data_IF_866562576210
#
_entry.id   IF_866562576210
#
_cell.length_a   1.000
_cell.length_b   1.000
_cell.length_c   1.000
_cell.angle_alpha   90.00
_cell.angle_beta   90.00
_cell.angle_gamma   90.00
#
_symmetry.space_group_name_H-M   'P 1'
#
loop_
_entity.id
_entity.type
_entity.pdbx_description
1 polymer ?
#
# COMPACT_ATOMS: atom_id res chain seq x y z
N UNK A 1 -0.20 -3.83 24.40
CA UNK A 1 -0.11 -4.97 23.76
C UNK A 1 1.09 -5.73 23.76
N UNK A 2 0.53 -7.32 23.92
CA UNK A 2 1.79 -7.87 24.02
C UNK A 2 2.19 -8.58 22.43
N UNK A 3 3.56 -8.24 22.37
CA UNK A 3 3.69 -8.93 20.96
C UNK A 3 3.85 -10.01 20.41
N UNK A 4 3.15 -10.76 19.99
CA UNK A 4 3.08 -12.13 19.22
C UNK A 4 3.20 -12.37 17.99
N UNK A 5 3.46 -13.53 17.47
CA UNK A 5 4.06 -13.82 15.92
C UNK A 5 2.56 -13.84 15.40
N UNK A 6 1.36 -13.73 15.02
CA UNK A 6 0.35 -14.17 13.85
C UNK A 6 0.53 -14.04 12.55
N UNK A 7 -0.09 -14.53 12.17
CA UNK A 7 -0.84 -15.00 10.98
C UNK A 7 -2.05 -14.40 10.27
N UNK A 8 -1.51 -13.50 9.12
CA UNK A 8 -2.77 -12.71 8.55
C UNK A 8 -3.22 -12.71 7.32
N UNK A 9 -4.51 -12.57 6.84
CA UNK A 9 -4.62 -12.66 5.11
C UNK A 9 -5.51 -11.55 5.40
N UNK A 10 -5.58 -10.86 4.05
CA UNK A 10 -6.41 -9.16 3.75
C UNK A 10 -6.28 -9.69 2.11
N UNK A 11 -7.98 -9.99 2.09
CA UNK A 11 -8.28 -10.05 0.52
C UNK A 11 -8.38 -8.83 -0.23
N UNK A 12 -8.45 -9.03 -2.28
CA UNK A 12 -8.25 -8.62 -2.74
C UNK A 12 -9.60 -6.99 -2.51
N UNK A 13 -11.04 -7.27 -2.13
CA UNK A 13 -12.13 -7.53 -2.02
C UNK A 13 -11.86 -6.79 -0.20
N UNK A 14 -11.15 -6.62 0.43
CA UNK A 14 -10.93 -5.75 1.72
C UNK A 14 -11.96 -7.13 2.95
N UNK A 15 -11.81 -8.04 2.69
CA UNK A 15 -12.07 -9.05 3.71
C UNK A 15 -10.46 -9.31 4.21
N UNK A 16 -10.56 -9.44 6.03
CA UNK A 16 -9.27 -9.43 6.23
C UNK A 16 -9.06 -10.16 7.52
N UNK A 17 -8.25 -11.10 8.15
CA UNK A 17 -8.38 -11.94 9.08
C UNK A 17 -7.24 -12.14 9.85
N UNK A 18 -7.07 -12.45 11.29
CA UNK A 18 -5.51 -12.92 11.80
C UNK A 18 -6.18 -14.33 12.34
N UNK A 19 -5.01 -15.13 12.23
CA UNK A 19 -5.04 -15.90 13.22
C UNK A 19 -4.01 -16.44 14.12
N UNK A 20 -3.88 -17.21 14.50
CA UNK A 20 -2.44 -18.01 15.07
C UNK A 20 -1.95 -19.01 14.45
N UNK A 21 -0.42 -18.95 14.66
CA UNK A 21 0.23 -19.65 13.39
C UNK A 21 -0.10 -21.76 13.65
N UNK A 22 -0.80 -21.63 14.80
CA UNK A 22 -1.32 -23.26 14.78
C UNK A 22 -2.10 -23.43 14.39
N UNK A 23 -2.98 -22.60 14.15
CA UNK A 23 -4.01 -22.50 13.34
C UNK A 23 -4.28 -22.57 12.28
N UNK A 24 -3.56 -21.44 11.50
CA UNK A 24 -2.71 -21.64 10.15
C UNK A 24 -2.35 -22.81 9.57
N UNK A 25 -1.13 -23.82 10.21
CA UNK A 25 -0.69 -24.70 9.86
C UNK A 25 -1.51 -25.95 10.14
N UNK A 26 -2.69 -25.66 10.84
CA UNK A 26 -3.61 -26.94 10.99
C UNK A 26 -4.82 -26.93 9.57
N UNK A 27 -4.33 -26.28 9.12
CA UNK A 27 -5.53 -25.82 7.95
C UNK A 27 -5.10 -25.38 6.13
N UNK A 28 -5.19 -26.72 5.73
CA UNK A 28 -4.61 -26.81 3.94
C UNK A 28 -6.24 -25.45 3.26
N UNK A 29 -7.26 -25.03 3.76
CA UNK A 29 -7.72 -24.53 3.32
C UNK A 29 -8.25 -22.95 3.26
N UNK A 30 -8.41 -21.95 2.51
CA UNK A 30 -8.64 -21.15 3.04
C UNK A 30 -9.92 -20.46 2.25
N UNK A 31 -10.88 -19.85 3.28
CA UNK A 31 -12.08 -19.29 2.48
C UNK A 31 -12.19 -17.91 1.56
N UNK A 32 -12.38 -17.70 0.31
CA UNK A 32 -12.37 -16.78 -0.29
C UNK A 32 -14.12 -16.17 -0.98
N UNK A 33 -14.29 -15.61 -1.23
CA UNK A 33 -15.85 -15.17 -2.04
C UNK A 33 -14.97 -15.65 -3.68
N UNK A 34 -16.65 -15.86 -4.29
CA UNK A 34 -15.90 -16.06 -5.61
C UNK A 34 -15.59 -14.83 -6.33
N UNK A 35 -14.48 -14.72 -7.05
CA UNK A 35 -13.91 -13.50 -8.02
C UNK A 35 -13.03 -13.28 -6.72
N UNK A 36 -12.89 -13.34 -5.28
CA UNK A 36 -12.18 -12.60 -4.87
C UNK A 36 -10.51 -13.27 -4.78
N UNK A 37 -9.64 -12.39 -4.55
CA UNK A 37 -7.95 -13.29 -4.67
C UNK A 37 -7.77 -12.50 -3.09
N UNK A 38 -6.31 -13.54 -2.81
CA UNK A 38 -5.31 -12.98 -1.26
C UNK A 38 -4.44 -11.89 -1.98
N UNK A 39 -4.71 -10.46 -1.24
CA UNK A 39 -3.22 -9.89 -1.51
C UNK A 39 -2.52 -9.89 -0.64
N UNK A 40 -2.65 -10.12 0.13
CA UNK A 40 -1.76 -10.19 1.24
C UNK A 40 -2.19 -11.18 2.18
N UNK A 41 -0.91 -12.46 2.60
CA UNK A 41 -0.99 -13.39 3.52
C UNK A 41 0.62 -13.62 4.39
N UNK A 42 0.85 -14.09 5.55
CA UNK A 42 2.04 -13.79 6.12
C UNK A 42 2.18 -13.49 7.65
N UNK A 43 3.05 -14.46 8.14
CA UNK A 43 3.65 -14.05 9.51
C UNK A 43 3.85 -12.59 10.11
N UNK A 44 3.07 -11.99 10.47
CA UNK A 44 3.56 -10.66 11.41
C UNK A 44 3.75 -10.53 12.74
N UNK A 45 3.81 -9.78 13.29
CA UNK A 45 4.13 -9.11 14.61
C UNK A 45 2.80 -8.43 15.00
N UNK A 46 1.99 -8.85 16.40
CA UNK A 46 1.11 -8.08 16.68
C UNK A 46 1.16 -6.43 16.51
N UNK A 47 2.37 -5.93 16.50
CA UNK A 47 3.19 -4.60 17.05
C UNK A 47 3.16 -3.93 15.07
N UNK A 48 3.13 -4.97 13.97
CA UNK A 48 3.14 -4.41 13.24
C UNK A 48 2.19 -3.80 12.03
N UNK A 49 1.93 -2.74 11.49
CA UNK A 49 0.71 -1.79 11.12
C UNK A 49 0.77 -2.90 9.50
N UNK A 50 -0.23 -3.09 8.81
CA UNK A 50 -0.33 -2.82 7.56
C UNK A 50 -1.18 -1.79 7.16
N UNK A 51 -0.47 -1.09 6.11
CA UNK A 51 -0.53 0.09 4.93
C UNK A 51 -1.38 -0.06 3.78
N UNK A 52 -2.73 -0.45 3.63
CA UNK A 52 -3.93 -0.51 2.41
C UNK A 52 -4.06 0.78 1.99
N UNK A 53 -3.21 0.80 0.48
CA UNK A 53 -3.37 1.77 -0.36
C UNK A 53 -4.61 1.53 -1.52
N UNK A 54 -5.40 2.67 -1.79
CA UNK A 54 -6.99 2.59 -2.53
C UNK A 54 -6.55 2.87 -3.87
N UNK A 55 -7.30 2.76 -4.53
CA UNK A 55 -7.10 3.12 -6.25
C UNK A 55 -7.82 5.03 -6.33
N UNK A 56 -8.48 5.01 -5.24
CA UNK A 56 -8.43 6.66 -4.79
C UNK A 56 -7.72 7.74 -4.27
N UNK A 57 -6.38 7.08 -4.19
CA UNK A 57 -5.25 7.77 -3.59
C UNK A 57 -5.28 7.75 -2.05
N UNK A 58 -5.98 6.71 -1.36
CA UNK A 58 -6.32 6.90 0.20
C UNK A 58 -5.50 5.68 0.58
N UNK A 59 -5.25 5.45 1.85
CA UNK A 59 -4.94 4.42 2.46
C UNK A 59 -5.22 4.46 3.99
N UNK A 60 -5.52 2.72 4.15
CA UNK A 60 -5.81 2.36 5.73
C UNK A 60 -5.01 1.75 6.36
N UNK A 61 -4.87 2.64 7.65
CA UNK A 61 -3.36 2.47 8.96
C UNK A 61 -4.51 1.25 9.72
N UNK A 62 -3.86 0.40 9.51
CA UNK A 62 -4.54 -0.94 10.13
C UNK A 62 -3.50 -1.36 10.93
N UNK A 63 -3.51 -1.45 12.17
CA UNK A 63 -2.54 -1.99 13.42
C UNK A 63 -3.29 -3.81 13.26
N UNK A 64 -1.96 -3.89 13.59
CA UNK A 64 -2.13 -5.79 13.67
C UNK A 64 -3.04 -6.26 14.66
N UNK A 65 -3.04 -5.64 15.53
CA UNK A 65 -3.82 -6.09 17.01
C UNK A 65 -5.34 -5.44 16.89
N UNK A 66 -5.75 -4.93 15.85
CA UNK A 66 -6.89 -4.43 16.10
C UNK A 66 -7.75 -5.89 15.02
N UNK A 67 -7.04 -6.50 13.82
CA UNK A 67 -7.39 -7.52 13.52
C UNK A 67 -8.24 -8.40 14.23
N UNK A 68 -9.09 -8.71 14.57
CA UNK A 68 -10.15 -10.02 15.02
C UNK A 68 -9.54 -10.99 14.26
N UNK A 69 -9.52 -11.59 15.42
CA UNK A 69 -8.94 -13.45 15.39
C UNK A 69 -10.46 -14.12 14.85
N UNK A 70 -9.76 -15.10 13.84
CA UNK A 70 -10.47 -15.96 13.01
C UNK A 70 -9.86 -17.77 13.02
N UNK A 71 -10.74 -18.62 12.86
CA UNK A 71 -9.90 -19.45 12.05
C UNK A 71 -9.70 -19.47 10.68
N UNK A 72 -8.47 -19.68 10.13
CA UNK A 72 -8.16 -19.99 8.49
C UNK A 72 -8.91 -20.14 7.97
N UNK A 73 -9.94 -21.15 8.08
CA UNK A 73 -10.35 -21.44 7.28
C UNK A 73 -11.82 -20.42 7.00
N UNK A 74 -11.93 -19.88 8.13
CA UNK A 74 -13.03 -18.44 8.08
C UNK A 74 -12.72 -17.41 7.20
N UNK A 75 -14.28 -16.72 6.43
CA UNK A 75 -13.52 -15.93 5.74
C UNK A 75 -12.97 -14.42 6.50
N UNK A 76 -13.47 -13.98 7.36
CA UNK A 76 -13.35 -13.10 8.20
C UNK A 76 -14.03 -12.46 8.26
N UNK A 77 -13.34 -10.83 9.01
CA UNK A 77 -14.71 -9.78 8.69
C UNK A 77 -13.90 -8.52 7.50
N UNK A 78 -15.06 -7.66 6.46
CA UNK A 78 -14.75 -6.95 6.01
C UNK A 78 -14.06 -5.49 6.58
N UNK A 79 -13.38 -4.79 6.14
CA UNK A 79 -12.33 -4.11 6.28
C UNK A 79 -13.35 -2.75 6.61
N UNK A 80 -14.44 -2.12 6.24
CA UNK A 80 -15.34 -1.47 6.61
C UNK A 80 -15.67 -1.78 8.04
N UNK A 81 -15.71 -2.77 8.65
CA UNK A 81 -16.34 -2.70 9.81
C UNK A 81 -15.36 -2.36 10.68
N UNK A 82 -14.20 -2.06 10.60
CA UNK A 82 -12.53 -1.58 11.23
C UNK A 82 -12.34 -0.08 11.35
N UNK A 83 -12.44 0.48 10.12
CA UNK A 83 -12.51 1.71 9.58
C UNK A 83 -13.29 2.05 8.53
N UNK A 84 -13.92 3.16 8.76
CA UNK A 84 -14.86 4.03 7.70
C UNK A 84 -14.15 4.53 6.52
N UNK A 85 -14.64 4.02 5.66
CA UNK A 85 -13.95 4.01 3.81
C UNK A 85 -15.30 5.46 3.51
N UNK A 86 -14.44 6.53 2.86
CA UNK A 86 -14.97 7.60 2.62
C UNK A 86 -16.00 7.32 1.27
N UNK A 87 -15.21 6.55 0.90
CA UNK A 87 -15.65 6.47 -0.83
C UNK A 87 -15.37 4.46 -1.12
N UNK A 88 -16.12 4.23 -1.90
CA UNK A 88 -16.24 2.62 -2.76
C UNK A 88 -14.50 2.89 -3.40
N UNK A 89 -13.88 2.03 -2.54
CA UNK A 89 -12.38 2.28 -3.49
C UNK A 89 -11.71 0.77 -3.41
N UNK A 90 -10.86 0.65 -4.33
CA UNK A 90 -10.64 -1.10 -4.14
C UNK A 90 -9.15 -0.64 -4.16
N UNK A 91 -8.39 -2.07 -3.19
CA UNK A 91 -7.52 -1.83 -2.61
C UNK A 91 -6.27 -2.10 -3.81
N UNK A 92 -5.43 -0.99 -4.12
CA UNK A 92 -4.31 -1.52 -4.79
C UNK A 92 -3.17 -2.37 -4.41
N UNK A 93 -2.47 -1.77 -2.83
CA UNK A 93 -1.27 -2.40 -2.33
C UNK A 93 -1.01 -2.70 -1.05
N UNK A 94 -0.80 -3.65 -0.65
CA UNK A 94 -0.41 -3.94 0.70
C UNK A 94 1.16 -4.13 1.50
N UNK A 95 1.27 -3.59 2.35
CA UNK A 95 2.76 -3.47 2.81
C UNK A 95 2.37 -3.71 4.47
N UNK A 96 3.55 -4.05 4.55
CA UNK A 96 3.64 -4.49 6.34
C UNK A 96 4.93 -3.29 6.95
N UNK A 97 4.57 -2.78 7.61
CA UNK A 97 5.65 -1.61 8.78
C UNK A 97 5.54 -2.19 9.86
N UNK A 98 7.02 -2.62 10.02
CA UNK A 98 7.17 -2.63 11.14
C UNK A 98 7.75 -1.39 12.00
N UNK A 99 8.50 -0.69 11.41
CA UNK A 99 9.65 0.60 12.01
C UNK A 99 9.41 1.46 10.93
N UNK A 100 8.29 2.83 11.13
CA UNK A 100 7.79 4.20 10.42
C UNK A 100 9.59 4.35 10.37
N UNK A 101 10.30 4.70 11.16
CA UNK A 101 11.68 5.85 10.89
C UNK A 101 12.32 4.98 10.22
N UNK A 102 12.58 3.88 9.27
CA UNK A 102 13.49 3.55 8.73
C UNK A 102 13.24 4.70 7.34
N UNK A 103 14.48 4.68 6.85
CA UNK A 103 14.91 5.65 5.90
C UNK A 103 14.17 5.01 4.42
N UNK A 104 13.16 4.73 4.44
CA UNK A 104 12.59 4.44 3.13
C UNK A 104 11.62 5.67 2.38
N UNK A 105 11.35 5.56 1.24
CA UNK A 105 10.19 5.83 0.53
C UNK A 105 8.99 5.34 0.06
N UNK A 106 7.95 5.39 -0.66
CA UNK A 106 6.56 5.25 -1.02
C UNK A 106 6.40 5.89 -2.50
N UNK A 107 6.42 4.95 -3.42
CA UNK A 107 6.94 5.17 -4.79
C UNK A 107 5.35 5.31 -5.10
N UNK A 108 4.38 6.18 -5.56
CA UNK A 108 3.00 6.11 -6.13
C UNK A 108 3.40 6.38 -7.71
N UNK A 109 2.68 5.66 -8.34
CA UNK A 109 2.58 5.81 -9.59
C UNK A 109 0.71 6.05 -10.01
N UNK A 110 0.55 6.59 -10.89
CA UNK A 110 -1.25 6.98 -11.27
C UNK A 110 -1.73 6.52 -12.68
N UNK A 111 -2.99 6.13 -12.87
CA UNK A 111 -3.47 6.08 -14.22
C UNK A 111 -3.01 6.73 -15.96
N UNK A 112 -2.94 8.56 -15.04
CA UNK A 112 -2.54 9.42 -16.13
C UNK A 112 -0.66 9.57 -15.85
N UNK A 113 -0.06 8.55 -15.31
CA UNK A 113 1.31 8.64 -15.56
C UNK A 113 1.72 9.59 -14.45
N UNK A 114 1.20 10.29 -13.30
CA UNK A 114 2.10 10.78 -12.48
C UNK A 114 2.41 10.26 -11.25
N UNK A 115 3.48 10.33 -11.25
CA UNK A 115 4.61 9.68 -9.86
C UNK A 115 4.67 10.45 -8.96
N UNK A 116 4.50 10.24 -7.91
CA UNK A 116 4.72 10.91 -6.46
C UNK A 116 5.58 10.10 -5.49
N UNK A 117 6.82 10.67 -4.56
CA UNK A 117 7.51 10.00 -4.00
C UNK A 117 7.04 10.92 -2.16
N UNK A 118 7.26 9.58 -1.30
CA UNK A 118 6.80 10.50 -0.18
C UNK A 118 7.64 9.29 0.97
N UNK A 119 8.23 10.05 1.99
CA UNK A 119 8.86 9.60 3.11
C UNK A 119 7.92 8.04 3.81
N UNK A 120 8.54 7.30 4.05
CA UNK A 120 7.83 6.64 4.81
C UNK A 120 6.89 7.12 5.91
N UNK A 121 7.71 7.92 7.13
CA UNK A 121 7.34 8.23 7.91
C UNK A 121 6.07 9.30 8.19
N UNK A 122 5.94 9.91 6.84
CA UNK A 122 4.71 10.17 6.72
C UNK A 122 3.47 10.22 6.81
N UNK A 123 3.10 8.52 6.57
CA UNK A 123 2.58 7.52 6.68
C UNK A 123 2.38 7.33 8.30
N UNK A 124 3.06 7.26 8.98
CA UNK A 124 2.56 7.05 10.38
C UNK A 124 1.22 8.03 11.01
N UNK A 125 0.09 8.06 11.84
CA UNK A 125 -0.72 8.60 12.16
C UNK A 125 -1.19 8.15 13.45
N UNK A 126 -1.87 8.84 14.26
CA UNK A 126 -2.21 8.75 15.46
C UNK A 126 -3.84 8.36 15.27
N UNK A 127 -4.52 8.78 14.77
CA UNK A 127 -5.88 8.35 14.14
C UNK A 127 -6.17 7.94 12.96
N UNK A 128 -6.63 6.62 13.18
CA UNK A 128 -7.01 5.57 11.92
C UNK A 128 -8.06 5.33 11.93
N UNK A 129 -9.26 5.91 12.71
CA UNK A 129 -10.54 5.06 12.02
C UNK A 129 -10.96 5.67 11.06
N UNK A 130 -10.75 6.06 9.89
CA UNK A 130 -11.50 6.67 8.75
C UNK A 130 -10.27 6.64 7.82
N UNK A 131 -10.45 6.28 6.98
CA UNK A 131 -9.10 6.06 5.52
C UNK A 131 -8.25 7.92 5.35
N UNK A 132 -7.18 7.91 5.50
CA UNK A 132 -5.92 9.09 5.47
C UNK A 132 -5.75 8.95 3.60
N UNK A 133 -5.25 10.45 3.69
CA UNK A 133 -5.02 10.95 2.15
C UNK A 133 -3.93 10.64 1.94
N UNK A 134 -3.33 9.49 0.92
CA UNK A 134 -1.79 9.95 0.49
C UNK A 134 -1.38 10.54 -0.46
N UNK A 135 -2.26 10.67 -1.79
CA UNK A 135 -2.13 11.52 -3.18
C UNK A 135 -3.29 12.12 -3.23
N UNK A 136 -3.16 13.44 -3.60
CA UNK A 136 -4.50 14.25 -4.42
C UNK A 136 -4.45 13.72 -6.30
N UNK A 137 -5.79 13.13 -6.35
CA UNK A 137 -5.73 12.89 -7.24
C UNK A 137 -6.44 14.17 -8.51
N UNK A 138 -5.98 13.85 -9.60
CA UNK A 138 -6.94 14.57 -10.54
C UNK A 138 -8.05 13.87 -11.35
N UNK A 139 -9.42 14.91 -11.56
CA UNK A 139 -10.73 14.24 -12.11
C UNK A 139 -10.17 12.76 -12.74
N UNK A 140 -10.87 11.65 -12.82
CA UNK A 140 -10.65 10.14 -13.47
C UNK A 140 -9.31 10.13 -13.67
N UNK A 141 -8.41 10.25 -12.24
CA UNK A 141 -7.35 9.57 -12.11
C UNK A 141 -7.11 8.43 -11.42
N UNK A 142 -6.37 7.43 -11.02
CA UNK A 142 -6.53 6.60 -10.37
C UNK A 142 -4.99 6.09 -9.44
N UNK A 143 -4.79 5.48 -8.84
CA UNK A 143 -3.59 4.88 -8.20
C UNK A 143 -3.65 3.55 -8.64
N UNK A 144 -2.58 2.99 -9.67
CA UNK A 144 -2.22 1.58 -10.01
C UNK A 144 -0.92 0.75 -9.57
N UNK A 145 -0.09 2.14 -9.04
CA UNK A 145 1.21 1.19 -8.30
C UNK A 145 1.51 2.17 -7.04
N UNK A 146 1.93 1.17 -6.06
CA UNK A 146 2.45 1.92 -4.88
C UNK A 146 3.93 1.18 -4.96
N UNK A 147 4.86 1.53 -4.22
CA UNK A 147 6.02 0.52 -3.84
C UNK A 147 6.90 1.02 -2.64
N UNK A 148 7.36 0.77 -2.21
CA UNK A 148 8.43 1.01 -1.07
C UNK A 148 9.37 0.62 -1.61
N UNK A 149 10.79 1.55 -1.63
CA UNK A 149 11.94 1.88 -2.16
C UNK A 149 12.73 2.28 -0.74
N UNK A 150 14.29 1.91 -0.96
CA UNK A 150 15.34 2.54 -0.37
C UNK A 150 15.54 3.34 -1.26
N UNK A 151 16.04 4.32 -0.25
CA UNK A 151 16.64 5.92 -1.46
C UNK A 151 16.98 5.84 -2.66
N UNK A 152 16.06 6.57 -3.20
CA UNK A 152 15.82 7.01 -4.72
C UNK A 152 16.73 7.64 -4.52
N UNK A 153 18.07 8.19 -5.35
CA UNK A 153 18.23 9.55 -5.76
C UNK A 153 17.84 10.04 -6.75
N UNK A 154 16.77 10.57 -6.55
CA UNK A 154 16.62 11.49 -7.95
C UNK A 154 17.31 12.70 -8.25
N UNK A 155 17.89 12.58 -9.37
CA UNK A 155 19.13 13.32 -10.51
C UNK A 155 18.06 14.06 -10.93
N UNK A 156 17.96 15.14 -10.76
CA UNK A 156 17.54 16.00 -11.49
C UNK A 156 18.30 16.52 -12.96
N UNK A 157 17.72 16.36 -13.91
CA UNK A 157 18.36 16.36 -14.97
C UNK A 157 17.49 18.20 -15.49
N UNK A 158 18.72 18.58 -15.82
CA UNK A 158 18.43 19.95 -16.37
C UNK A 158 17.94 19.65 -17.55
N UNK A 159 16.58 19.98 -17.93
CA UNK A 159 15.76 20.20 -19.12
C UNK A 159 15.83 21.47 -19.64
N UNK A 160 16.44 21.96 -20.11
CA UNK A 160 16.70 23.29 -20.65
C UNK A 160 15.82 23.62 -22.17
N UNK A 161 14.23 23.80 -21.76
CA UNK A 161 13.20 24.45 -23.08
C UNK A 161 12.48 24.18 -22.54
N UNK A 162 11.42 24.16 -21.31
CA UNK A 162 10.29 23.94 -20.75
C UNK A 162 10.31 25.32 -20.04
N UNK A 163 9.57 26.31 -20.89
CA UNK A 163 9.25 27.49 -19.74
C UNK A 163 8.52 27.69 -18.84
N UNK A 164 7.95 27.63 -17.46
CA UNK A 164 7.23 27.95 -16.43
C UNK A 164 6.12 27.68 -16.20
N UNK A 165 6.61 25.88 -16.01
CA UNK A 165 5.40 25.27 -15.36
C UNK A 165 6.55 24.28 -14.45
N UNK A 166 6.11 24.15 -13.11
CA UNK A 166 7.21 23.58 -11.80
C UNK A 166 6.59 22.06 -12.36
N UNK A 167 7.52 21.46 -13.01
CA UNK A 167 7.97 20.60 -13.98
C UNK A 167 9.33 20.32 -13.73
N UNK A 168 9.23 19.87 -12.50
CA UNK A 168 10.71 18.96 -12.34
C UNK A 168 11.01 17.23 -12.91
N UNK A 169 11.44 17.26 -14.14
CA UNK A 169 11.64 15.87 -14.78
C UNK A 169 12.82 15.05 -13.77
N UNK A 170 12.73 13.65 -13.39
CA UNK A 170 12.27 12.61 -12.36
C UNK A 170 13.03 11.39 -13.49
N UNK A 171 14.63 11.36 -12.92
CA UNK A 171 15.37 10.54 -13.60
C UNK A 171 14.90 9.15 -12.17
N UNK A 172 14.38 8.25 -12.86
CA UNK A 172 14.08 7.31 -11.10
C UNK A 172 14.79 6.32 -12.18
N UNK A 173 16.57 5.78 -11.56
CA UNK A 173 16.86 4.74 -12.05
C UNK A 173 16.56 3.29 -11.04
N UNK A 174 15.84 2.82 -11.52
CA UNK A 174 15.24 1.71 -10.90
C UNK A 174 16.82 0.60 -10.84
N UNK A 175 17.14 -0.13 -9.65
CA UNK A 175 18.42 -0.94 -9.49
C UNK A 175 17.79 -1.98 -10.11
N UNK A 176 18.24 -2.76 -11.58
CA UNK A 176 17.75 -3.53 -12.53
C UNK A 176 17.89 -4.74 -11.78
N UNK A 177 17.19 -5.81 -11.85
CA UNK A 177 17.07 -7.10 -11.72
C UNK A 177 15.22 -7.65 -12.31
N UNK A 178 14.68 -6.75 -12.76
CA UNK A 178 13.39 -7.67 -13.47
C UNK A 178 13.20 -5.78 -14.61
N UNK A 179 12.54 -6.83 -15.62
CA UNK A 179 12.47 -6.11 -16.93
C UNK A 179 11.50 -5.20 -17.34
N UNK A 180 11.92 -3.27 -16.80
CA UNK A 180 11.51 -2.57 -16.56
C UNK A 180 11.47 -1.55 -18.06
N UNK A 181 11.95 -2.04 -19.37
CA UNK A 181 12.47 -1.33 -20.08
C UNK A 181 11.06 -0.82 -20.88
N UNK A 182 9.53 -0.80 -20.50
CA UNK A 182 8.84 0.05 -21.13
C UNK A 182 8.00 0.41 -20.41
N UNK A 183 8.25 0.90 -19.07
CA UNK A 183 8.26 2.02 -18.53
C UNK A 183 8.87 3.32 -18.55
N UNK A 184 9.86 3.37 -18.71
CA UNK A 184 10.88 4.52 -19.24
C UNK A 184 10.56 5.72 -20.17
N UNK A 185 9.22 5.16 -21.25
CA UNK A 185 9.24 6.03 -22.56
C UNK A 185 7.57 6.95 -21.99
N UNK A 186 6.88 6.40 -21.37
CA UNK A 186 5.41 7.29 -21.62
C UNK A 186 5.33 7.41 -19.93
N UNK A 187 5.80 8.00 -19.10
CA UNK A 187 5.49 8.89 -17.37
C UNK A 187 5.69 10.06 -17.61
N UNK A 188 4.90 10.47 -18.00
CA UNK A 188 4.58 12.23 -17.75
C UNK A 188 4.45 12.54 -16.09
N UNK A 189 5.50 13.17 -15.56
CA UNK A 189 5.95 13.44 -14.31
C UNK A 189 5.64 14.48 -13.75
N UNK A 190 4.59 14.85 -12.15
CA UNK A 190 4.44 16.18 -11.93
C UNK A 190 4.71 15.62 -10.41
N UNK A 191 4.60 16.68 -9.64
CA UNK A 191 4.76 16.68 -8.19
C UNK A 191 3.72 17.13 -8.00
N UNK A 192 3.27 16.92 -6.46
CA UNK A 192 2.09 17.44 -5.72
C UNK A 192 2.38 18.47 -4.58
#
# INVERSE_FOLDING_TARGET
ITEEQVFIGITREGYVKSTSIRSFKATDTVALRDNDSMLFSGEVSTLDVMLLFTTKGNYIYLPVYKIPVFKWKDLGTHINNLVQMTEQESIVKILKISNFNEDRNLLFVTKNNLVKQTELKEFEVSRYTKTVRAISLSKNDEVVSVDITDNIKIEKENFSGVNDINIEPLNVKFDSNEDSGELKNNIKRQWW
#
